data_IF_684129621782
#
_entry.id   IF_684129621782
#
_cell.length_a   1.000
_cell.length_b   1.000
_cell.length_c   1.000
_cell.angle_alpha   90.00
_cell.angle_beta   90.00
_cell.angle_gamma   90.00
#
_symmetry.space_group_name_H-M   'P 1'
#
loop_
_entity.id
_entity.type
_entity.pdbx_description
1 polymer ?
#
# COMPACT_ATOMS: atom_id res chain seq x y z
N UNK A 1 3.54 15.70 12.11
CA UNK A 1 2.04 14.60 12.63
C UNK A 1 1.83 13.51 12.10
N UNK A 2 2.72 12.43 12.82
CA UNK A 2 2.75 10.83 12.59
C UNK A 2 1.36 9.84 12.72
N UNK A 3 1.05 9.27 11.68
CA UNK A 3 0.06 8.23 11.82
C UNK A 3 0.58 7.18 11.77
N UNK A 4 -0.12 6.28 12.19
CA UNK A 4 0.03 4.25 11.70
C UNK A 4 0.27 4.58 10.68
N UNK A 5 1.22 3.36 9.96
CA UNK A 5 1.17 2.80 8.96
C UNK A 5 0.70 1.53 8.65
N UNK A 6 -0.16 1.27 7.92
CA UNK A 6 -1.45 -0.07 7.79
C UNK A 6 -0.78 -1.06 7.46
N UNK A 7 0.48 -1.16 7.16
CA UNK A 7 1.47 -2.23 6.06
C UNK A 7 2.20 -3.08 7.20
N UNK A 8 3.58 -2.02 7.98
CA UNK A 8 4.14 -2.26 8.75
C UNK A 8 3.68 -2.42 10.39
N UNK A 9 2.49 -2.00 10.87
CA UNK A 9 2.26 -1.64 12.03
C UNK A 9 2.78 -0.54 13.00
N UNK A 10 3.65 0.26 12.45
CA UNK A 10 4.44 1.06 13.09
C UNK A 10 4.04 2.66 13.26
N UNK A 11 4.18 3.50 13.72
CA UNK A 11 3.77 5.00 13.67
C UNK A 11 5.05 5.38 13.17
N UNK A 12 5.15 5.88 11.89
CA UNK A 12 5.99 6.54 11.20
C UNK A 12 4.99 6.99 9.69
N UNK A 13 4.01 7.14 9.62
CA UNK A 13 3.23 7.37 8.50
C UNK A 13 3.33 9.29 8.34
N UNK A 14 4.04 10.08 7.30
CA UNK A 14 3.44 11.22 7.54
C UNK A 14 3.53 12.02 6.11
N UNK A 15 2.34 12.99 6.21
CA UNK A 15 2.01 13.57 4.95
C UNK A 15 3.30 14.72 4.31
N UNK A 16 3.02 13.77 2.99
CA UNK A 16 4.67 14.58 1.88
C UNK A 16 3.39 15.97 0.95
N UNK A 17 4.15 16.84 1.62
CA UNK A 17 3.08 18.46 1.21
C UNK A 17 3.78 18.76 -0.32
N UNK A 18 4.90 17.84 -0.60
CA UNK A 18 5.43 18.22 -2.06
C UNK A 18 4.59 17.17 -2.80
N UNK A 19 4.81 15.68 -3.03
CA UNK A 19 3.68 14.71 -3.79
C UNK A 19 2.50 14.36 -3.02
N UNK A 20 1.95 15.33 -2.05
CA UNK A 20 0.40 15.21 -2.09
C UNK A 20 0.31 13.61 -1.64
N UNK A 21 1.17 13.07 -0.99
CA UNK A 21 0.81 11.78 -0.43
C UNK A 21 1.09 11.37 1.01
N UNK A 22 0.87 10.45 1.70
CA UNK A 22 1.29 9.86 2.76
C UNK A 22 1.89 8.95 2.81
N UNK A 23 3.31 8.92 3.30
CA UNK A 23 4.34 8.07 3.73
C UNK A 23 5.13 7.49 4.51
N UNK A 24 5.37 5.98 4.61
CA UNK A 24 5.66 5.49 6.35
C UNK A 24 7.43 6.09 5.56
N UNK A 25 8.08 6.23 6.67
CA UNK A 25 9.50 6.66 6.24
C UNK A 25 9.96 5.80 6.88
N UNK A 26 9.73 4.72 6.99
CA UNK A 26 10.92 3.58 7.37
C UNK A 26 11.16 2.84 6.18
N UNK A 27 12.31 2.55 5.60
CA UNK A 27 12.93 2.25 4.67
C UNK A 27 12.75 0.41 4.88
N UNK A 28 12.30 -0.42 5.54
CA UNK A 28 11.64 -1.86 5.26
C UNK A 28 10.40 -1.49 5.04
N UNK A 29 9.53 -0.55 5.18
CA UNK A 29 8.27 -0.66 4.40
C UNK A 29 7.58 -0.02 3.81
N UNK A 30 8.40 1.50 3.37
CA UNK A 30 8.10 2.77 2.07
C UNK A 30 6.76 2.52 1.38
N UNK A 31 5.62 2.50 2.44
CA UNK A 31 4.32 2.42 2.18
C UNK A 31 3.62 3.64 1.39
N UNK A 32 2.85 4.21 0.88
CA UNK A 32 2.70 4.94 0.11
C UNK A 32 0.86 5.38 0.09
N UNK A 33 0.38 5.83 0.32
CA UNK A 33 -1.00 6.23 0.40
C UNK A 33 -1.28 7.27 -0.26
N UNK A 34 -1.82 7.52 -1.61
CA UNK A 34 -2.08 8.61 -2.60
C UNK A 34 -3.86 9.00 -1.84
N UNK A 35 -3.90 10.13 -1.97
CA UNK A 35 -4.98 10.92 -1.81
C UNK A 35 -5.19 11.78 -2.89
N UNK A 36 -6.12 11.69 -3.74
CA UNK A 36 -6.75 12.24 -4.51
C UNK A 36 -7.65 13.71 -4.44
N UNK A 37 -7.27 14.42 -5.89
CA UNK A 37 -7.88 15.67 -5.50
C UNK A 37 -7.17 16.63 -4.16
N UNK A 38 -6.37 16.01 -3.20
CA UNK A 38 -6.06 16.99 -2.10
C UNK A 38 -5.21 18.31 -2.41
N UNK A 39 -5.91 19.11 -2.84
CA UNK A 39 -5.07 20.58 -2.73
C UNK A 39 -4.50 21.27 -1.43
N UNK A 40 -4.90 20.99 -0.50
CA UNK A 40 -4.80 21.35 1.10
C UNK A 40 -3.73 20.30 2.09
N UNK A 41 -3.22 20.64 3.04
CA UNK A 41 -2.73 19.46 3.97
C UNK A 41 -4.26 18.91 4.40
N UNK A 42 -4.77 17.63 4.24
CA UNK A 42 -5.38 17.15 4.99
C UNK A 42 -5.78 17.24 6.47
N UNK A 43 -7.12 17.07 6.88
CA UNK A 43 -7.24 17.26 8.58
C UNK A 43 -6.67 15.46 8.60
N UNK A 44 -6.80 15.79 10.25
CA UNK A 44 -6.26 14.01 10.66
C UNK A 44 -7.30 13.04 10.82
N UNK A 45 -8.69 13.68 10.75
CA UNK A 45 -9.70 12.76 10.29
C UNK A 45 -9.54 12.45 9.05
N UNK A 46 -9.10 12.61 8.35
CA UNK A 46 -9.04 12.41 6.71
C UNK A 46 -8.18 11.68 6.68
N UNK A 47 -7.31 11.77 7.03
CA UNK A 47 -5.50 10.99 7.02
C UNK A 47 -6.70 9.78 7.52
N UNK A 48 -6.58 9.34 9.17
CA UNK A 48 -7.53 7.80 9.53
C UNK A 48 -8.74 7.70 8.61
N UNK A 49 -8.88 8.56 8.02
CA UNK A 49 -9.61 7.32 7.18
C UNK A 49 -9.68 6.61 5.76
N UNK A 50 -8.40 7.36 5.07
CA UNK A 50 -7.88 6.79 4.21
C UNK A 50 -6.44 6.03 4.69
N UNK A 51 -6.14 5.91 5.92
CA UNK A 51 -5.41 4.90 6.57
C UNK A 51 -6.08 3.50 6.67
N UNK A 52 -7.49 3.54 7.44
CA UNK A 52 -7.95 2.82 7.14
C UNK A 52 -8.93 2.14 6.33
N UNK A 53 -9.15 2.87 4.89
CA UNK A 53 -9.50 2.39 3.57
C UNK A 53 -8.54 1.65 2.92
N UNK A 54 -7.26 1.86 3.09
CA UNK A 54 -5.99 1.33 2.41
C UNK A 54 -5.76 0.05 3.74
N UNK A 55 -5.74 -0.05 4.46
CA UNK A 55 -6.22 -1.45 5.51
C UNK A 55 -6.57 -2.05 4.89
N UNK A 56 -8.16 -2.05 4.61
CA UNK A 56 -8.84 -2.93 4.48
C UNK A 56 -9.02 -3.34 2.94
N UNK A 57 -8.17 -2.56 1.93
CA UNK A 57 -8.07 -2.93 0.73
C UNK A 57 -6.79 -3.41 0.66
N UNK A 58 -5.96 -3.28 1.92
CA UNK A 58 -4.58 -4.73 2.15
C UNK A 58 -5.30 -6.11 2.18
N UNK A 59 -6.37 -6.28 3.56
CA UNK A 59 -6.77 -7.39 3.82
C UNK A 59 -7.86 -7.92 2.41
N UNK A 60 -8.15 -7.24 1.97
CA UNK A 60 -9.39 -7.77 0.42
C UNK A 60 -8.39 -8.70 -0.15
N UNK A 61 -6.96 -7.71 -1.03
CA UNK A 61 -6.16 -7.98 -2.04
C UNK A 61 -5.45 -9.13 -1.62
N UNK A 62 -5.49 -9.65 -0.26
CA UNK A 62 -5.15 -10.97 -0.01
C UNK A 62 -5.58 -12.50 -0.72
N UNK A 63 -6.75 -12.30 -1.30
CA UNK A 63 -8.12 -13.25 -2.10
C UNK A 63 -7.61 -13.47 -3.37
N UNK A 64 -6.96 -12.31 -3.78
CA UNK A 64 -6.39 -12.18 -5.45
C UNK A 64 -5.28 -12.32 -5.95
N UNK A 65 -4.50 -13.33 -4.79
CA UNK A 65 -2.88 -14.04 -5.47
C UNK A 65 -3.74 -15.01 -6.13
N UNK A 66 -4.22 -14.60 -7.60
CA UNK A 66 -4.08 -15.84 -8.92
C UNK A 66 -2.49 -15.79 -9.13
N UNK A 67 -1.71 -17.10 -8.59
CA UNK A 67 -0.94 -17.57 -9.13
C UNK A 67 -1.07 -18.07 -10.31
N UNK A 68 -0.95 -17.27 -11.30
CA UNK A 68 -0.59 -17.38 -12.32
C UNK A 68 0.53 -18.48 -12.66
N UNK A 69 0.19 -20.17 -12.74
CA UNK A 69 1.11 -21.26 -13.10
C UNK A 69 2.05 -20.66 -14.58
N UNK A 70 2.95 -20.61 -14.01
CA UNK A 70 3.95 -20.70 -15.33
C UNK A 70 3.58 -21.60 -15.88
N UNK A 71 2.78 -21.60 -16.82
CA UNK A 71 2.87 -22.70 -17.89
C UNK A 71 4.29 -24.21 -17.55
N UNK A 72 3.39 -25.34 -17.39
CA UNK A 72 4.55 -26.02 -17.84
C UNK A 72 4.02 -26.82 -19.16
N UNK A 73 5.61 -26.26 -19.51
CA UNK A 73 6.03 -26.28 -21.17
C UNK A 73 6.52 -27.73 -20.94
N UNK A 74 5.67 -29.07 -21.58
CA UNK A 74 5.60 -30.51 -21.90
C UNK A 74 6.64 -30.44 -23.18
N UNK A 75 7.64 -30.48 -23.19
CA UNK A 75 8.59 -31.32 -24.40
C UNK A 75 9.37 -32.32 -24.00
N UNK A 76 10.07 -33.34 -24.75
CA UNK A 76 9.86 -33.66 -25.68
C UNK A 76 10.28 -35.09 -25.81
N UNK A 77 9.72 -36.07 -26.24
CA UNK A 77 10.54 -37.39 -26.69
C UNK A 77 11.64 -37.89 -27.26
N UNK A 78 12.48 -38.88 -26.99
CA UNK A 78 13.65 -39.51 -27.46
C UNK A 78 14.59 -39.53 -27.18
N UNK A 79 15.13 -40.55 -26.80
CA UNK A 79 15.92 -41.62 -27.71
C UNK A 79 16.17 -42.57 -26.74
#
# INVERSE_FOLDING_TARGET
MTFYCPKCNRYGMEWDGRAKVLMCYYNSCNHIIRIENQKRIPSPEKISEVIEEDAKRMRNNVHTDKIIPLGLSTGAAGT
#
